data_IF_969018379455
#
_entry.id   IF_969018379455
#
_cell.length_a   1.000
_cell.length_b   1.000
_cell.length_c   1.000
_cell.angle_alpha   90.00
_cell.angle_beta   90.00
_cell.angle_gamma   90.00
#
_symmetry.space_group_name_H-M   'P 1'
#
loop_
_entity.id
_entity.type
_entity.pdbx_description
1 polymer ?
#
# COMPACT_ATOMS: atom_id res chain seq x y z
N UNK A 1 -31.65 22.70 -2.23
CA UNK A 1 -31.49 21.53 -1.76
C UNK A 1 -29.98 21.00 -1.79
N UNK A 2 -28.98 20.70 -2.98
CA UNK A 2 -27.91 19.96 -2.86
C UNK A 2 -27.15 21.49 -2.69
N UNK A 3 -27.13 22.73 -2.72
CA UNK A 3 -26.57 23.40 -2.31
C UNK A 3 -25.89 23.70 -0.89
N UNK A 4 -27.39 23.44 -0.10
CA UNK A 4 -27.24 23.56 1.14
C UNK A 4 -26.69 22.35 1.81
N UNK A 5 -26.89 21.27 1.37
CA UNK A 5 -26.33 19.60 1.77
C UNK A 5 -24.45 19.72 1.72
N UNK A 6 -24.17 20.54 0.50
CA UNK A 6 -23.14 20.53 0.38
C UNK A 6 -22.21 21.67 0.91
N UNK A 7 -22.98 22.70 2.09
CA UNK A 7 -22.52 24.05 2.00
C UNK A 7 -22.11 24.87 1.44
N UNK A 8 -22.29 24.87 0.72
CA UNK A 8 -22.03 26.18 -0.61
C UNK A 8 -23.39 27.49 -0.18
N UNK A 9 -22.00 28.45 0.22
CA UNK A 9 -22.34 29.66 0.50
C UNK A 9 -22.02 31.00 -0.82
N UNK A 10 -23.23 31.75 -0.91
CA UNK A 10 -22.62 32.73 -2.13
C UNK A 10 -21.48 33.46 -1.79
N UNK A 11 -20.62 33.67 -0.64
CA UNK A 11 -19.63 34.19 -0.68
C UNK A 11 -18.11 33.52 -0.94
N UNK A 12 -18.58 32.29 -0.95
CA UNK A 12 -17.55 30.64 -0.49
C UNK A 12 -17.39 30.48 0.75
N UNK A 13 -16.77 28.54 1.28
CA UNK A 13 -16.49 28.55 2.11
C UNK A 13 -15.56 28.65 2.48
N UNK A 14 -14.65 28.59 1.37
CA UNK A 14 -13.44 28.44 1.63
C UNK A 14 -12.44 29.29 0.68
N UNK A 15 -11.40 30.43 1.05
CA UNK A 15 -10.67 31.51 0.36
C UNK A 15 -11.60 31.76 -0.96
N UNK A 16 -12.84 32.74 -0.99
CA UNK A 16 -13.88 32.89 -1.87
C UNK A 16 -13.92 32.12 -2.78
N UNK A 17 -13.85 30.45 -2.51
CA UNK A 17 -14.87 29.37 -3.39
C UNK A 17 -15.53 28.29 -2.27
N UNK A 18 -15.95 27.85 -2.90
CA UNK A 18 -17.04 27.04 -2.47
C UNK A 18 -16.14 25.36 -2.76
N UNK A 19 -15.28 24.44 -1.39
CA UNK A 19 -15.51 23.63 -1.27
C UNK A 19 -16.30 22.98 -0.52
N UNK A 20 -16.78 21.73 -1.65
CA UNK A 20 -18.09 20.77 -1.46
C UNK A 20 -17.67 19.98 -0.40
N UNK A 21 -18.34 19.83 0.66
CA UNK A 21 -18.34 18.97 1.98
C UNK A 21 -19.56 18.44 2.59
N UNK A 22 -19.47 17.71 3.85
CA UNK A 22 -21.08 16.81 4.57
C UNK A 22 -20.49 17.39 5.71
N UNK A 23 -21.12 18.73 6.45
CA UNK A 23 -20.87 19.02 7.70
C UNK A 23 -22.42 18.32 8.82
N UNK A 24 -23.30 17.94 8.02
CA UNK A 24 -24.83 17.54 8.46
C UNK A 24 -25.07 16.06 8.16
N UNK A 25 -25.64 15.35 8.38
CA UNK A 25 -26.58 14.19 8.14
C UNK A 25 -27.35 14.73 7.20
N UNK A 26 -28.15 13.62 6.64
CA UNK A 26 -29.01 13.98 5.32
C UNK A 26 -30.37 14.24 5.88
N UNK A 27 -31.32 13.59 7.10
CA UNK A 27 -32.00 13.93 7.82
C UNK A 27 -32.22 15.11 8.79
N UNK A 28 -31.04 15.81 9.05
CA UNK A 28 -30.77 17.11 9.57
C UNK A 28 -30.79 17.91 8.48
N UNK A 29 -30.18 17.76 7.41
CA UNK A 29 -30.15 19.06 6.37
C UNK A 29 -32.02 19.06 6.06
N UNK A 30 -32.26 17.76 6.09
CA UNK A 30 -33.97 17.67 4.72
C UNK A 30 -34.48 18.49 6.07
N UNK A 31 -34.94 18.19 7.43
CA UNK A 31 -35.39 18.79 8.48
C UNK A 31 -35.30 20.16 8.35
N UNK A 32 -33.98 20.89 8.40
CA UNK A 32 -33.84 22.35 7.94
C UNK A 32 -34.56 23.01 6.92
N UNK A 33 -34.48 22.29 5.74
CA UNK A 33 -35.09 23.11 4.31
C UNK A 33 -36.86 22.74 4.25
N UNK A 34 -37.23 21.60 5.56
CA UNK A 34 -38.37 21.53 5.18
C UNK A 34 -38.73 20.60 4.35
N UNK A 35 -38.16 20.21 3.87
CA UNK A 35 -37.94 18.48 2.18
C UNK A 35 -37.75 17.20 3.41
N UNK A 36 -38.70 16.35 2.57
CA UNK A 36 -38.22 14.65 2.86
C UNK A 36 -37.07 14.26 2.46
N UNK A 37 -36.26 13.49 3.23
CA UNK A 37 -34.89 12.88 3.71
C UNK A 37 -34.58 12.08 1.87
N UNK A 38 -36.36 11.61 1.19
CA UNK A 38 -36.32 10.73 0.00
C UNK A 38 -35.90 11.82 -1.09
N UNK A 39 -36.73 13.31 -0.56
CA UNK A 39 -36.17 14.08 -1.93
C UNK A 39 -34.84 14.37 -2.01
N UNK A 40 -34.61 15.01 -1.04
CA UNK A 40 -33.03 15.02 -1.09
C UNK A 40 -32.15 14.21 -1.16
N UNK A 41 -32.37 12.88 -0.80
CA UNK A 41 -31.40 11.81 -1.58
C UNK A 41 -31.59 12.10 -3.07
N UNK A 42 -32.87 11.60 -3.50
CA UNK A 42 -32.97 12.19 -4.86
C UNK A 42 -32.71 13.09 -5.71
N UNK A 43 -32.66 14.47 -5.29
CA UNK A 43 -31.91 15.29 -5.70
C UNK A 43 -30.39 15.39 -5.80
N UNK A 44 -29.82 14.77 -4.55
CA UNK A 44 -27.87 14.39 -4.12
C UNK A 44 -27.84 13.49 -5.59
N UNK A 45 -28.45 12.00 -5.93
CA UNK A 45 -28.40 10.97 -7.06
C UNK A 45 -28.44 11.86 -8.37
N UNK A 46 -29.31 13.08 -8.26
CA UNK A 46 -29.21 13.40 -9.95
C UNK A 46 -28.33 14.37 -10.15
N UNK A 47 -27.16 14.93 -8.68
CA UNK A 47 -26.49 15.84 -8.74
C UNK A 47 -25.28 15.22 -8.98
N UNK A 48 -24.85 14.36 -8.36
CA UNK A 48 -23.63 13.84 -7.92
C UNK A 48 -22.85 13.50 -9.23
N UNK A 49 -23.51 12.79 -10.51
CA UNK A 49 -22.85 12.55 -11.88
C UNK A 49 -22.45 14.12 -12.43
N UNK A 50 -23.24 15.09 -12.11
CA UNK A 50 -22.95 16.38 -12.84
C UNK A 50 -21.70 17.25 -12.07
N UNK A 51 -21.57 16.86 -11.04
CA UNK A 51 -20.81 17.29 -9.99
C UNK A 51 -19.62 16.47 -10.17
N UNK A 52 -19.75 15.74 -10.46
CA UNK A 52 -18.35 14.32 -10.75
C UNK A 52 -18.05 14.95 -12.02
N UNK A 53 -18.99 15.14 -13.31
CA UNK A 53 -18.78 15.32 -14.70
C UNK A 53 -17.57 16.31 -14.47
N UNK A 54 -17.91 17.46 -14.05
CA UNK A 54 -17.65 18.75 -13.81
C UNK A 54 -15.87 18.73 -13.01
N UNK A 55 -16.00 17.91 -11.81
CA UNK A 55 -14.64 17.76 -11.01
C UNK A 55 -13.49 16.89 -12.02
N UNK A 56 -14.19 16.09 -12.90
CA UNK A 56 -13.05 15.15 -14.04
C UNK A 56 -12.91 16.34 -15.02
N UNK A 57 -13.09 17.78 -15.05
CA UNK A 57 -12.95 18.80 -16.32
C UNK A 57 -11.16 19.19 -15.31
N UNK A 58 -10.60 19.46 -14.25
CA UNK A 58 -9.82 20.16 -13.68
C UNK A 58 -8.18 18.96 -13.34
N UNK A 59 -7.40 19.20 -14.06
CA UNK A 59 -6.42 18.28 -13.62
C UNK A 59 -5.85 18.00 -12.48
N UNK A 60 -5.84 16.65 -12.66
CA UNK A 60 -6.00 15.45 -11.21
C UNK A 60 -4.52 15.88 -10.73
N UNK A 61 -4.12 16.14 -9.50
CA UNK A 61 -3.03 15.93 -8.98
C UNK A 61 -2.41 14.50 -9.33
N UNK A 62 -1.03 14.67 -9.66
CA UNK A 62 -0.22 14.34 -10.03
C UNK A 62 -0.27 12.53 -8.67
N UNK A 63 -0.38 11.42 -9.30
CA UNK A 63 -0.21 10.60 -8.39
C UNK A 63 0.67 9.94 -8.30
N UNK A 64 1.72 9.78 -7.38
CA UNK A 64 2.88 8.33 -7.02
C UNK A 64 2.46 7.23 -7.57
N UNK A 65 2.75 6.48 -8.88
CA UNK A 65 2.10 5.35 -9.40
C UNK A 65 3.45 4.01 -8.73
N UNK A 66 4.00 4.36 -8.47
CA UNK A 66 4.93 3.26 -7.68
C UNK A 66 4.74 2.42 -6.82
N UNK A 67 4.76 1.03 -6.68
CA UNK A 67 4.24 -0.13 -5.72
C UNK A 67 5.58 0.05 -5.39
N UNK A 68 5.34 0.47 -3.39
CA UNK A 68 6.49 0.22 -2.86
C UNK A 68 6.31 -1.77 -2.00
N UNK A 69 7.33 -2.65 -1.70
CA UNK A 69 7.36 -4.25 -1.49
C UNK A 69 6.70 -3.25 0.13
N UNK A 70 7.51 -3.25 0.90
CA UNK A 70 7.20 -2.55 2.63
C UNK A 70 5.37 -2.31 2.70
N UNK A 71 4.69 -1.17 1.95
CA UNK A 71 3.23 -0.92 1.98
C UNK A 71 2.77 -1.93 1.22
N UNK A 72 3.18 -2.60 0.46
CA UNK A 72 2.26 -3.46 0.01
C UNK A 72 2.13 -5.04 0.62
N UNK A 73 3.09 -5.11 1.29
CA UNK A 73 3.27 -6.27 2.66
C UNK A 73 2.64 -5.67 3.97
N UNK A 74 2.47 -5.09 4.48
CA UNK A 74 1.46 -4.10 5.41
C UNK A 74 0.26 -4.29 4.73
N UNK A 75 -0.23 -4.47 3.84
CA UNK A 75 -1.48 -4.35 3.09
C UNK A 75 -1.57 -5.93 2.60
N UNK A 76 -1.40 -6.51 2.28
CA UNK A 76 -1.03 -8.20 1.94
C UNK A 76 -1.74 -8.62 3.88
N UNK A 77 -0.83 -8.69 4.76
CA UNK A 77 -1.05 -8.90 5.95
C UNK A 77 -2.33 -8.61 6.50
N UNK A 78 -2.52 -6.79 6.73
CA UNK A 78 -4.30 -6.61 6.71
C UNK A 78 -5.39 -7.07 6.05
N UNK A 79 -5.15 -7.57 4.37
CA UNK A 79 -6.35 -8.00 3.88
C UNK A 79 -6.42 -9.95 4.15
N UNK A 80 -5.41 -10.27 4.53
CA UNK A 80 -5.41 -11.68 4.88
C UNK A 80 -6.12 -11.47 6.00
N UNK A 81 -5.56 -11.10 7.48
CA UNK A 81 -6.20 -10.80 8.87
C UNK A 81 -7.65 -11.04 8.85
N UNK A 82 -8.00 -9.49 7.79
CA UNK A 82 -9.31 -8.86 8.06
C UNK A 82 -10.21 -10.48 7.06
N UNK A 83 -9.72 -10.72 6.28
CA UNK A 83 -10.21 -11.38 5.76
C UNK A 83 -10.63 -12.89 6.59
N UNK A 84 -10.15 -13.58 6.93
CA UNK A 84 -10.11 -14.33 8.25
C UNK A 84 -11.21 -13.94 9.30
N UNK A 85 -11.02 -13.07 9.80
CA UNK A 85 -11.70 -12.46 10.88
C UNK A 85 -13.32 -11.95 10.54
N UNK A 86 -13.41 -11.77 10.02
CA UNK A 86 -14.33 -11.33 8.88
C UNK A 86 -15.65 -12.17 7.80
N UNK A 87 -15.03 -13.46 7.48
CA UNK A 87 -15.46 -14.10 6.57
C UNK A 87 -15.60 -13.88 4.92
N UNK A 88 -14.43 -12.61 4.86
CA UNK A 88 -14.41 -11.86 3.77
C UNK A 88 -13.78 -12.23 2.07
N UNK A 89 -14.30 -13.23 1.78
CA UNK A 89 -14.07 -13.71 0.39
C UNK A 89 -13.05 -12.87 -0.35
N UNK A 90 -13.88 -11.62 -0.54
CA UNK A 90 -13.38 -10.51 -1.48
C UNK A 90 -12.20 -9.61 -1.01
N UNK A 91 -12.11 -10.01 0.37
CA UNK A 91 -10.39 -9.99 0.95
C UNK A 91 -9.05 -10.75 0.73
N UNK A 92 -10.13 -11.69 1.22
CA UNK A 92 -8.91 -13.24 0.13
C UNK A 92 -8.41 -12.85 -0.99
N UNK A 93 -9.11 -12.64 -1.56
CA UNK A 93 -8.51 -12.20 -3.37
C UNK A 93 -7.67 -11.39 -3.34
N UNK A 94 -7.95 -10.49 -2.25
CA UNK A 94 -7.59 -9.19 -2.79
C UNK A 94 -5.91 -9.87 -2.33
N UNK A 95 -5.78 -9.88 -1.25
CA UNK A 95 -4.52 -10.83 -0.44
C UNK A 95 -3.74 -11.93 -1.36
N UNK A 96 -4.29 -12.68 -1.64
CA UNK A 96 -3.70 -13.58 -2.50
C UNK A 96 -2.94 -13.08 -3.60
N UNK A 97 -4.17 -12.03 -4.89
CA UNK A 97 -3.47 -11.21 -5.71
C UNK A 97 -2.61 -10.02 -5.66
N UNK A 98 -2.56 -9.62 -4.35
CA UNK A 98 -1.05 -8.77 -4.08
C UNK A 98 0.27 -9.85 -3.32
N UNK A 99 -0.02 -11.08 -2.96
CA UNK A 99 1.20 -12.02 -2.78
C UNK A 99 1.52 -12.37 -4.07
N UNK A 100 0.67 -12.90 -4.76
CA UNK A 100 1.12 -13.25 -6.43
C UNK A 100 1.75 -11.92 -6.94
N UNK A 101 1.44 -11.39 -7.14
CA UNK A 101 2.28 -9.65 -7.60
C UNK A 101 3.69 -9.70 -7.02
N UNK A 102 3.93 -9.28 -5.76
CA UNK A 102 4.72 -9.31 -5.06
C UNK A 102 6.06 -10.06 -5.44
N UNK A 103 6.04 -11.71 -5.55
CA UNK A 103 6.52 -12.25 -5.91
C UNK A 103 6.97 -12.86 -7.47
N UNK A 104 6.13 -12.23 -8.12
CA UNK A 104 6.18 -12.27 -9.33
C UNK A 104 6.81 -11.50 -10.32
N UNK A 105 6.48 -9.66 -9.49
CA UNK A 105 7.14 -8.35 -9.89
C UNK A 105 8.06 -8.05 -9.16
N UNK A 106 7.96 -8.23 -7.72
CA UNK A 106 9.49 -7.15 -7.40
C UNK A 106 10.51 -8.77 -6.60
N UNK A 107 10.07 -9.87 -6.85
CA UNK A 107 11.03 -10.92 -6.39
C UNK A 107 11.62 -11.75 -7.69
N UNK A 108 12.93 -11.52 -7.31
CA UNK A 108 14.12 -11.62 -8.87
C UNK A 108 14.80 -12.86 -8.22
N UNK A 109 14.49 -13.62 -8.90
CA UNK A 109 15.23 -15.25 -8.93
C UNK A 109 16.43 -15.13 -10.58
N UNK A 110 17.29 -14.79 -9.25
CA UNK A 110 18.44 -14.81 -10.63
C UNK A 110 18.73 -15.99 -11.93
N UNK A 111 18.47 -15.42 -13.32
CA UNK A 111 19.02 -16.00 -14.56
C UNK A 111 19.77 -14.93 -14.75
N UNK A 112 21.04 -14.47 -14.88
CA UNK A 112 21.94 -13.65 -15.90
C UNK A 112 21.73 -12.32 -16.37
N UNK A 113 21.65 -10.97 -15.27
CA UNK A 113 22.64 -9.98 -15.38
C UNK A 113 23.85 -8.94 -14.91
N UNK A 114 24.53 -9.30 -15.37
CA UNK A 114 26.05 -8.71 -15.16
C UNK A 114 26.96 -9.92 -14.70
N UNK A 115 28.44 -9.63 -14.58
CA UNK A 115 29.39 -10.60 -14.71
C UNK A 115 29.70 -10.97 -13.10
N UNK A 116 28.67 -11.07 -12.28
CA UNK A 116 29.39 -11.46 -10.68
C UNK A 116 27.91 -12.64 -10.38
N UNK A 117 28.03 -13.88 -10.12
CA UNK A 117 27.29 -15.24 -9.58
C UNK A 117 27.16 -14.75 -8.25
N UNK A 118 25.60 -14.37 -8.23
CA UNK A 118 24.79 -13.93 -7.22
C UNK A 118 24.38 -15.38 -7.14
N UNK A 119 24.09 -16.52 -6.62
CA UNK A 119 23.45 -17.07 -5.85
C UNK A 119 22.34 -16.63 -4.85
N UNK A 120 21.34 -16.38 -5.57
CA UNK A 120 20.37 -15.56 -4.79
C UNK A 120 18.87 -15.19 -4.90
N UNK A 121 17.85 -15.33 -3.99
CA UNK A 121 16.44 -14.74 -4.37
C UNK A 121 16.76 -13.38 -4.11
N UNK A 122 16.33 -12.29 -4.20
CA UNK A 122 15.92 -10.79 -3.69
C UNK A 122 15.05 -10.33 -4.26
N UNK A 123 14.23 -9.49 -3.37
CA UNK A 123 13.09 -8.67 -3.27
C UNK A 123 13.97 -6.93 -3.38
N UNK A 124 12.90 -6.22 -5.03
CA UNK A 124 13.10 -5.06 -5.03
C UNK A 124 12.04 -4.31 -4.17
N UNK A 125 12.94 -3.16 -3.38
CA UNK A 125 11.80 -2.07 -3.08
C UNK A 125 10.44 -1.47 -3.54
N UNK A 126 10.87 -1.57 -5.32
CA UNK A 126 10.14 -0.42 -5.68
C UNK A 126 9.98 -0.79 -7.22
N UNK A 127 8.30 -1.03 -7.64
CA UNK A 127 8.12 -1.59 -9.10
C UNK A 127 7.19 -0.15 -9.80
N UNK A 128 7.33 0.15 -11.23
CA UNK A 128 6.56 1.00 -11.64
C UNK A 128 6.33 0.37 -13.04
N UNK A 129 4.94 1.04 -13.37
CA UNK A 129 4.25 0.90 -14.53
C UNK A 129 4.72 0.94 -15.42
N UNK A 130 4.49 0.27 -16.83
CA UNK A 130 5.09 0.79 -18.27
C UNK A 130 4.88 2.46 -18.23
N UNK A 131 3.52 2.85 -18.14
CA UNK A 131 2.66 3.99 -17.55
C UNK A 131 3.73 5.18 -17.17
N UNK A 132 4.65 4.70 -16.29
CA UNK A 132 5.46 5.90 -15.66
C UNK A 132 6.94 5.02 -15.71
N UNK A 133 7.45 4.16 -16.38
CA UNK A 133 8.53 4.21 -16.97
C UNK A 133 8.99 4.39 -18.35
N UNK A 134 7.76 4.70 -19.15
CA UNK A 134 7.75 5.09 -20.88
C UNK A 134 8.53 3.88 -20.98
N UNK A 135 8.47 2.56 -20.71
CA UNK A 135 8.51 1.41 -21.51
C UNK A 135 7.79 -0.24 -21.10
N UNK A 136 9.04 -1.08 -20.17
CA UNK A 136 8.32 -2.53 -19.83
C UNK A 136 8.19 -1.88 -17.85
N UNK A 137 7.40 -2.31 -17.46
CA UNK A 137 6.94 -2.46 -16.07
C UNK A 137 8.38 -2.95 -15.52
N UNK A 138 9.03 -2.59 -14.27
CA UNK A 138 9.89 -2.74 -13.82
C UNK A 138 10.26 -2.49 -12.54
N UNK A 139 10.67 -3.53 -11.66
CA UNK A 139 10.79 -3.60 -9.94
C UNK A 139 12.60 -3.05 -10.03
N UNK A 140 13.21 -2.28 -9.26
CA UNK A 140 13.88 -1.59 -9.41
C UNK A 140 14.56 -1.06 -7.84
N UNK A 141 15.70 -0.91 -7.40
CA UNK A 141 16.70 -1.03 -6.33
C UNK A 141 16.53 -1.99 -5.20
N UNK A 142 17.71 -1.96 -4.60
CA UNK A 142 17.63 -3.11 -3.88
C UNK A 142 16.26 -3.00 -2.94
N UNK A 143 16.23 -3.96 -2.00
CA UNK A 143 15.09 -3.65 -1.00
C UNK A 143 15.75 -3.74 0.14
N UNK A 144 15.08 -2.86 1.79
CA UNK A 144 15.72 -2.76 2.59
C UNK A 144 14.76 -3.90 3.68
N UNK A 145 15.68 -3.57 4.56
CA UNK A 145 14.92 -4.47 5.79
C UNK A 145 13.44 -4.66 5.94
N UNK A 146 12.78 -3.53 5.87
CA UNK A 146 11.41 -3.67 5.91
C UNK A 146 10.86 -3.84 4.90
N UNK A 147 10.94 -4.08 3.84
CA UNK A 147 10.46 -4.72 2.83
C UNK A 147 10.60 -5.94 2.89
N UNK A 148 11.69 -6.83 3.18
CA UNK A 148 11.55 -8.32 3.26
C UNK A 148 10.56 -8.50 4.69
N UNK A 149 11.08 -7.76 5.77
CA UNK A 149 10.35 -8.24 7.04
C UNK A 149 8.96 -8.44 6.56
N UNK A 150 8.08 -7.06 5.97
CA UNK A 150 6.76 -6.72 5.94
C UNK A 150 6.17 -7.49 5.38
N UNK A 151 6.79 -7.79 4.23
CA UNK A 151 6.36 -8.83 2.79
C UNK A 151 6.56 -10.45 3.81
N UNK A 152 7.62 -11.00 4.30
CA UNK A 152 7.50 -11.99 4.58
C UNK A 152 6.33 -12.35 5.73
N UNK A 153 6.31 -11.43 6.80
CA UNK A 153 5.18 -11.33 7.70
C UNK A 153 3.17 -11.46 7.19
N UNK A 154 3.20 -10.57 6.14
CA UNK A 154 2.34 -10.85 4.83
C UNK A 154 1.93 -12.20 4.52
N UNK A 155 2.69 -12.46 3.89
CA UNK A 155 3.20 -14.16 3.52
C UNK A 155 2.77 -15.01 4.47
N UNK A 156 2.96 -15.59 5.72
CA UNK A 156 3.11 -15.79 6.63
C UNK A 156 0.82 -15.47 6.99
N UNK A 157 0.61 -14.29 7.63
CA UNK A 157 -0.57 -14.09 7.65
C UNK A 157 -1.77 -14.64 6.56
N UNK A 158 -0.70 -14.91 5.15
CA UNK A 158 -1.58 -15.29 3.78
C UNK A 158 -1.87 -17.20 3.82
N UNK A 159 -0.67 -17.59 4.50
CA UNK A 159 -0.66 -18.43 4.89
C UNK A 159 -1.92 -19.68 6.28
N UNK A 160 -1.87 -18.89 7.30
CA UNK A 160 -2.62 -18.96 8.08
C UNK A 160 -4.12 -18.84 7.77
N UNK A 161 -4.41 -18.06 6.96
CA UNK A 161 -5.69 -18.04 6.22
C UNK A 161 -5.82 -19.44 5.47
N UNK A 162 -5.04 -19.62 4.48
CA UNK A 162 -5.08 -20.26 3.08
C UNK A 162 -4.57 -21.37 3.34
N UNK A 163 -3.61 -21.65 4.42
CA UNK A 163 -3.03 -23.24 4.18
C UNK A 163 -2.42 -23.55 3.38
N UNK A 164 -1.77 -22.73 2.39
CA UNK A 164 -1.55 -23.10 1.18
C UNK A 164 -0.09 -23.04 1.13
N UNK A 165 1.07 -24.32 1.48
CA UNK A 165 2.65 -23.79 1.92
C UNK A 165 3.11 -23.22 0.88
N UNK A 166 2.64 -22.73 -0.60
CA UNK A 166 3.67 -21.90 -1.11
C UNK A 166 4.19 -20.93 -0.68
N UNK A 167 3.39 -19.62 0.34
CA UNK A 167 3.41 -18.90 0.95
C UNK A 167 4.23 -18.76 2.07
N UNK A 168 4.15 -19.91 3.02
CA UNK A 168 5.26 -20.23 3.96
C UNK A 168 6.35 -20.44 3.26
N UNK A 169 6.67 -21.29 2.49
CA UNK A 169 7.80 -21.42 1.26
C UNK A 169 8.63 -19.91 1.32
N UNK A 170 7.82 -19.03 0.64
CA UNK A 170 8.13 -17.90 -0.19
C UNK A 170 8.47 -16.88 1.43
N UNK A 171 7.96 -17.11 2.12
CA UNK A 171 8.32 -16.24 3.45
C UNK A 171 9.56 -16.56 4.15
N UNK A 172 9.78 -18.08 4.31
CA UNK A 172 10.71 -18.67 4.59
C UNK A 172 11.89 -18.31 3.83
N UNK A 173 12.00 -18.17 2.13
CA UNK A 173 13.18 -17.69 1.43
C UNK A 173 13.53 -16.17 1.72
N UNK A 174 12.91 -15.30 2.09
CA UNK A 174 12.75 -13.85 2.04
C UNK A 174 13.51 -13.77 3.68
N UNK A 175 13.01 -14.67 4.69
CA UNK A 175 13.15 -14.78 5.69
C UNK A 175 14.65 -15.20 5.92
N UNK A 176 15.44 -16.16 5.17
CA UNK A 176 16.81 -16.54 4.74
C UNK A 176 17.90 -15.52 4.42
N UNK A 177 17.24 -15.12 3.07
CA UNK A 177 17.78 -13.57 2.65
C UNK A 177 17.87 -12.21 3.86
N UNK A 178 16.93 -12.52 4.40
CA UNK A 178 16.80 -11.23 5.54
C UNK A 178 18.40 -11.44 7.12
N UNK A 179 18.10 -12.76 7.18
CA UNK A 179 19.22 -12.76 8.09
C UNK A 179 20.80 -13.12 7.14
N UNK A 180 20.63 -13.73 5.97
CA UNK A 180 22.01 -13.94 5.43
C UNK A 180 22.59 -12.26 5.09
N UNK A 181 21.66 -11.05 4.73
CA UNK A 181 22.25 -9.89 3.96
C UNK A 181 21.93 -8.97 5.41
N UNK A 182 21.03 -8.74 5.96
CA UNK A 182 21.00 -7.62 7.31
C UNK A 182 21.31 -8.06 8.29
N UNK A 183 21.63 -9.00 9.41
CA UNK A 183 21.98 -9.69 10.03
C UNK A 183 23.05 -8.85 10.91
N UNK A 184 23.14 -7.95 11.80
CA UNK A 184 24.58 -7.85 12.41
C UNK A 184 25.08 -9.01 13.78
N UNK A 185 25.87 -9.72 12.80
CA UNK A 185 26.52 -11.10 13.97
C UNK A 185 26.82 -10.44 15.27
N UNK A 186 27.73 -9.06 15.15
CA UNK A 186 28.60 -8.86 16.21
C UNK A 186 27.85 -8.08 17.47
N UNK A 187 26.82 -7.24 17.15
CA UNK A 187 25.69 -6.66 18.20
C UNK A 187 24.30 -6.91 17.87
N UNK A 188 24.01 -8.06 17.47
CA UNK A 188 22.65 -8.15 17.34
C UNK A 188 21.69 -7.39 16.84
N UNK A 189 20.41 -7.48 15.90
CA UNK A 189 19.72 -6.84 15.13
C UNK A 189 20.17 -6.90 14.04
N UNK A 190 18.94 -6.29 12.89
CA UNK A 190 19.79 -5.33 11.51
C UNK A 190 19.52 -4.39 11.13
N UNK A 191 20.43 -4.73 10.07
CA UNK A 191 20.81 -3.39 9.45
C UNK A 191 19.89 -3.05 8.51
N UNK A 192 19.51 -1.73 8.17
CA UNK A 192 18.57 -1.05 7.00
C UNK A 192 18.81 -2.03 5.51
N UNK A 193 20.07 -1.63 5.45
CA UNK A 193 21.03 -2.32 3.91
C UNK A 193 21.51 -3.48 3.87
N UNK A 194 21.15 -3.90 2.86
CA UNK A 194 21.80 -5.43 2.63
C UNK A 194 23.28 -5.35 2.36
N UNK A 195 24.51 -6.31 2.62
CA UNK A 195 25.56 -5.87 3.11
C UNK A 195 26.00 -5.91 1.55
N UNK A 196 25.40 -5.86 0.30
CA UNK A 196 25.73 -5.51 -0.69
C UNK A 196 25.03 -4.44 -1.37
N UNK A 197 24.49 -3.72 -1.03
CA UNK A 197 23.58 -2.46 -1.45
C UNK A 197 25.13 -1.50 -1.44
N UNK A 198 24.71 -0.09 -2.15
CA UNK A 198 25.70 0.99 -2.17
C UNK A 198 26.58 1.26 -1.23
N UNK A 199 27.90 1.16 -1.11
CA UNK A 199 29.01 1.70 -0.20
C UNK A 199 28.52 2.79 0.74
N UNK A 200 27.36 2.69 2.02
CA UNK A 200 27.54 4.09 2.95
C UNK A 200 28.45 4.05 3.82
N UNK A 201 28.52 5.51 4.39
CA UNK A 201 29.68 5.96 5.31
C UNK A 201 29.53 4.46 6.50
N UNK A 202 28.23 4.72 6.79
CA UNK A 202 27.82 3.64 8.01
C UNK A 202 26.48 3.02 7.38
N UNK A 203 26.53 1.92 8.20
CA UNK A 203 24.76 0.55 7.78
C UNK A 203 23.93 1.37 9.21
N UNK A 204 22.78 2.32 9.33
CA UNK A 204 22.14 2.36 10.49
C UNK A 204 21.30 1.03 10.57
N UNK A 205 20.85 1.28 11.96
CA UNK A 205 19.91 0.10 12.41
C UNK A 205 18.84 0.81 12.97
N UNK A 206 17.44 0.81 12.59
CA UNK A 206 16.41 1.39 13.59
C UNK A 206 16.02 0.33 13.99
N UNK A 207 15.32 0.55 15.28
CA UNK A 207 14.56 0.14 16.36
C UNK A 207 12.93 0.93 17.10
N UNK A 208 12.84 1.59 16.12
CA UNK A 208 11.73 2.73 16.84
C UNK A 208 10.81 2.95 15.50
N UNK A 209 9.50 2.15 16.30
CA UNK A 209 8.16 2.01 15.06
C UNK A 209 8.05 3.71 15.35
N UNK A 210 7.62 4.18 13.91
CA UNK A 210 6.90 5.28 14.00
C UNK A 210 5.55 5.07 13.12
N UNK A 211 5.02 5.66 12.52
CA UNK A 211 3.85 6.05 11.40
C UNK A 211 3.55 4.49 10.87
N UNK A 212 4.80 3.81 10.71
CA UNK A 212 4.64 2.10 10.64
C UNK A 212 5.60 1.22 11.70
N UNK A 213 5.80 -0.17 11.53
CA UNK A 213 6.56 -0.39 12.29
C UNK A 213 7.80 -0.53 11.79
N UNK A 214 9.10 -0.39 12.37
CA UNK A 214 10.21 -0.84 12.45
C UNK A 214 10.58 -1.96 11.53
N UNK A 215 11.83 -2.12 10.56
CA UNK A 215 12.24 -3.69 10.40
C UNK A 215 12.99 -4.11 11.68
N UNK A 216 13.26 -3.87 11.87
CA UNK A 216 13.85 -4.57 13.15
C UNK A 216 12.23 -5.41 14.15
N UNK A 217 11.27 -4.48 14.48
CA UNK A 217 10.35 -5.13 15.33
C UNK A 217 9.48 -6.06 14.53
N UNK A 218 9.51 -5.93 13.16
CA UNK A 218 8.67 -6.83 12.45
C UNK A 218 9.96 -8.33 11.91
N UNK A 219 11.06 -7.81 12.04
CA UNK A 219 11.55 -9.16 11.73
C UNK A 219 12.15 -10.47 12.82
N UNK A 220 11.83 -9.53 14.57
CA UNK A 220 12.12 -10.22 15.45
C UNK A 220 10.70 -10.42 16.19
#
# INVERSE_FOLDING_TARGET
>A
LVAAYYDVEPRGNFEGKNILHVDHDLEKVAGKLGVSANDLRAALARSRPKLFAQREKRVKPARDDKVLAEWNGMMLRAFAYAAGVFDRDDYRKIAEANAEFLLREMVVSKGSVGDRPQQGFRLHRSWAPASLTGDQPRAKLNGYLEDYANVADGLIELYQLTFDLRWLQAARDLADVMIEQFWDARNGGFFQTSNDHEALIARPKDFTDNAVPSGNSVAT
#
